data_IF_909986956420
#
_entry.id   IF_909986956420
#
_cell.length_a   1.000
_cell.length_b   1.000
_cell.length_c   1.000
_cell.angle_alpha   90.00
_cell.angle_beta   90.00
_cell.angle_gamma   90.00
#
_symmetry.space_group_name_H-M   'P 1'
#
loop_
_entity.id
_entity.type
_entity.pdbx_description
1 polymer ?
#
# COMPACT_ATOMS: atom_id res chain seq x y z
N UNK A 1 10.95 9.84 4.93
CA UNK A 1 11.53 8.19 4.16
C UNK A 1 11.55 7.21 5.29
N UNK A 2 10.11 7.24 6.12
CA UNK A 2 10.41 6.05 7.09
C UNK A 2 9.68 4.85 6.19
N UNK A 3 10.37 3.93 6.49
CA UNK A 3 10.13 2.41 6.04
C UNK A 3 10.71 1.65 6.91
N UNK A 4 10.48 0.54 7.12
CA UNK A 4 10.59 -0.89 7.56
C UNK A 4 12.37 -1.20 7.84
N UNK A 5 12.89 -0.84 6.46
CA UNK A 5 14.07 -0.84 5.96
C UNK A 5 14.30 1.00 5.68
N UNK A 6 15.48 1.39 6.99
CA UNK A 6 16.18 2.35 6.79
C UNK A 6 17.28 3.07 6.24
N UNK A 7 17.69 1.30 5.43
CA UNK A 7 18.69 1.33 4.80
C UNK A 7 18.72 1.90 3.19
N UNK A 8 17.72 1.97 3.01
CA UNK A 8 17.49 2.26 1.33
C UNK A 8 17.53 3.83 1.61
N UNK A 9 16.90 4.64 2.23
CA UNK A 9 17.42 6.05 2.46
C UNK A 9 18.57 6.63 2.81
N UNK A 10 19.54 5.41 3.62
CA UNK A 10 21.13 5.60 3.86
C UNK A 10 21.85 6.92 2.69
N UNK A 11 22.57 7.46 3.37
CA UNK A 11 23.61 8.06 2.50
C UNK A 11 23.92 6.98 1.14
N UNK A 12 24.76 6.39 1.40
CA UNK A 12 25.21 5.46 0.55
C UNK A 12 24.12 5.15 -0.49
N UNK A 13 23.11 4.16 -0.04
CA UNK A 13 22.02 4.11 -1.19
C UNK A 13 21.64 5.36 -2.03
N UNK A 14 21.27 5.93 -1.91
CA UNK A 14 20.87 7.77 -2.60
C UNK A 14 21.91 7.78 -3.47
N UNK A 15 23.53 8.11 -2.59
CA UNK A 15 24.29 7.83 -3.82
C UNK A 15 24.93 6.85 -4.81
N UNK A 16 23.78 6.01 -4.74
CA UNK A 16 23.90 4.43 -5.43
C UNK A 16 23.00 4.46 -6.91
N UNK A 17 22.08 5.63 -6.83
CA UNK A 17 20.99 6.33 -7.88
C UNK A 17 21.04 7.52 -8.36
N UNK A 18 20.80 7.50 -9.15
CA UNK A 18 20.51 9.15 -10.18
C UNK A 18 19.31 9.68 -9.37
N UNK A 19 18.05 9.48 -9.25
CA UNK A 19 17.09 10.01 -8.66
C UNK A 19 17.76 9.88 -6.88
N UNK A 20 18.17 9.35 -6.28
CA UNK A 20 18.86 9.25 -4.56
C UNK A 20 19.51 10.24 -5.03
N UNK A 21 20.71 10.84 -6.00
CA UNK A 21 21.45 11.55 -5.84
C UNK A 21 20.60 13.30 -6.16
N UNK A 22 19.56 12.72 -6.45
CA UNK A 22 18.75 14.62 -6.65
C UNK A 22 17.70 14.85 -5.11
N UNK A 23 17.49 13.77 -4.83
CA UNK A 23 17.15 13.64 -3.49
C UNK A 23 18.62 14.19 -2.20
N UNK A 24 19.34 13.91 -2.35
CA UNK A 24 20.51 14.71 -2.01
C UNK A 24 20.78 16.35 -1.97
N UNK A 25 20.77 16.15 -3.26
CA UNK A 25 20.86 17.85 -4.36
C UNK A 25 19.63 18.44 -3.43
N UNK A 26 18.50 18.15 -3.57
CA UNK A 26 17.12 18.98 -2.97
C UNK A 26 17.17 19.15 -1.70
N UNK A 27 18.18 17.60 -0.80
CA UNK A 27 17.73 18.04 0.35
C UNK A 27 19.04 19.31 1.08
N UNK A 28 20.22 19.14 0.07
CA UNK A 28 21.27 20.14 0.41
C UNK A 28 20.67 21.54 0.22
N UNK A 29 20.27 22.12 -1.19
CA UNK A 29 18.92 23.08 -1.50
C UNK A 29 18.19 23.45 -0.37
N UNK A 30 17.56 22.63 0.30
CA UNK A 30 16.29 22.51 1.04
C UNK A 30 15.57 23.31 0.31
N UNK A 31 15.13 22.65 -0.94
CA UNK A 31 13.87 23.33 -2.14
C UNK A 31 12.16 23.00 -1.49
N UNK A 32 11.72 23.43 -2.14
CA UNK A 32 10.24 23.48 -1.86
C UNK A 32 9.86 22.34 -1.40
N UNK A 33 9.93 21.48 -2.69
CA UNK A 33 9.29 20.00 -1.62
C UNK A 33 9.99 18.84 -1.09
N UNK A 34 11.38 19.48 -1.14
CA UNK A 34 12.20 18.87 0.39
C UNK A 34 11.95 19.48 1.40
N UNK A 35 11.56 20.62 1.57
CA UNK A 35 11.18 21.35 2.96
C UNK A 35 8.95 20.20 3.39
N UNK A 36 8.38 20.40 2.32
CA UNK A 36 7.18 20.20 2.39
C UNK A 36 7.30 18.32 2.63
N UNK A 37 8.41 17.74 2.05
CA UNK A 37 8.08 16.26 2.35
C UNK A 37 8.62 16.27 3.94
N UNK A 38 9.72 16.93 4.44
CA UNK A 38 10.17 16.66 5.69
C UNK A 38 9.50 17.18 7.21
N UNK A 39 8.21 17.95 6.52
CA UNK A 39 7.51 18.45 7.57
C UNK A 39 6.38 17.67 7.57
N UNK A 40 5.82 17.20 6.41
CA UNK A 40 4.99 15.61 6.19
C UNK A 40 5.61 14.28 7.10
N UNK A 41 6.95 14.09 7.09
CA UNK A 41 7.68 12.73 7.63
C UNK A 41 7.83 12.85 8.73
N UNK A 42 7.98 14.53 9.43
CA UNK A 42 8.23 14.64 10.78
C UNK A 42 6.88 14.49 11.67
N UNK A 43 5.73 15.07 11.21
CA UNK A 43 4.61 15.45 11.50
C UNK A 43 4.28 13.94 11.61
N UNK A 44 4.08 12.92 10.72
CA UNK A 44 3.73 11.50 10.58
C UNK A 44 4.47 10.98 11.79
N UNK A 45 6.08 11.19 11.66
CA UNK A 45 6.94 10.23 13.08
C UNK A 45 6.04 11.00 14.32
N UNK A 46 5.67 12.00 14.65
CA UNK A 46 5.38 12.29 15.32
C UNK A 46 4.16 11.98 16.05
N UNK A 47 3.11 11.76 15.15
CA UNK A 47 1.63 11.64 15.23
C UNK A 47 1.20 9.92 15.25
N UNK A 48 2.33 9.32 14.68
CA UNK A 48 1.56 7.74 14.74
C UNK A 48 1.73 6.97 15.97
N UNK A 49 2.48 7.37 16.24
CA UNK A 49 2.16 6.47 17.86
C UNK A 49 0.87 7.18 18.42
N UNK A 50 -0.10 8.25 17.64
CA UNK A 50 -1.26 8.40 18.92
C UNK A 50 -2.18 7.51 17.76
N UNK A 51 -1.69 8.01 15.93
CA UNK A 51 -2.95 6.83 15.79
C UNK A 51 -2.93 5.28 16.04
N UNK A 52 -1.59 4.58 16.01
CA UNK A 52 -1.87 3.11 16.68
C UNK A 52 -2.46 2.98 17.85
N UNK A 53 -2.42 4.20 18.99
CA UNK A 53 -2.83 3.62 20.40
C UNK A 53 -4.53 4.35 20.17
N UNK A 54 -5.13 4.78 18.99
CA UNK A 54 -6.68 5.06 18.69
C UNK A 54 -7.00 3.73 18.04
N UNK A 55 -6.28 3.19 17.15
CA UNK A 55 -6.62 2.16 16.25
C UNK A 55 -6.92 1.13 17.16
N UNK A 56 -5.97 0.75 17.84
CA UNK A 56 -6.75 -0.59 18.86
C UNK A 56 -7.33 -0.39 20.03
N UNK A 57 -7.28 1.00 20.46
CA UNK A 57 -8.97 1.50 21.23
C UNK A 57 -10.12 1.16 20.20
N UNK A 58 -10.08 1.71 19.65
CA UNK A 58 -11.21 1.33 18.10
C UNK A 58 -11.81 0.42 17.90
N UNK A 59 -10.36 -0.57 17.96
CA UNK A 59 -10.55 -2.11 17.66
C UNK A 59 -11.39 -2.62 18.56
N UNK A 60 -10.51 -2.49 19.80
CA UNK A 60 -10.81 -3.43 21.42
C UNK A 60 -12.51 -2.82 21.31
N UNK A 61 -12.74 -1.91 21.48
CA UNK A 61 -14.29 -1.51 21.58
C UNK A 61 -15.44 -2.33 21.27
N UNK A 62 -15.54 -2.25 19.78
CA UNK A 62 -16.14 -2.91 18.30
C UNK A 62 -15.95 -4.43 18.73
N UNK A 63 -15.04 -5.37 19.06
CA UNK A 63 -14.51 -6.54 19.20
C UNK A 63 -15.49 -6.92 20.61
N UNK A 64 -14.97 -6.40 21.83
CA UNK A 64 -16.17 -6.46 22.88
C UNK A 64 -17.17 -5.69 23.26
N UNK A 65 -18.21 -5.04 21.83
CA UNK A 65 -19.21 -4.93 21.61
C UNK A 65 -20.17 -5.62 20.82
N UNK A 66 -19.21 -6.70 20.37
CA UNK A 66 -20.24 -7.63 19.30
C UNK A 66 -20.14 -8.76 20.42
N UNK A 67 -21.98 -8.90 20.28
CA UNK A 67 -22.62 -10.11 20.79
C UNK A 67 -22.93 -11.23 19.75
N UNK A 68 -22.69 -11.08 18.14
CA UNK A 68 -22.56 -12.09 17.24
C UNK A 68 -21.40 -12.54 16.37
N UNK A 69 -19.82 -12.49 17.43
CA UNK A 69 -19.00 -12.55 16.44
C UNK A 69 -18.92 -13.57 15.44
N UNK A 70 -19.92 -14.85 14.97
CA UNK A 70 -20.13 -15.62 14.50
C UNK A 70 -20.71 -15.47 13.07
N UNK A 71 -22.11 -14.23 13.17
CA UNK A 71 -22.32 -13.40 11.76
C UNK A 71 -21.53 -12.75 11.53
N UNK A 72 -20.90 -11.92 12.21
CA UNK A 72 -19.54 -10.84 11.82
C UNK A 72 -18.56 -11.77 10.95
N UNK A 73 -18.25 -12.90 11.54
CA UNK A 73 -17.41 -13.64 10.89
C UNK A 73 -17.77 -14.07 9.18
N UNK A 74 -18.79 -14.48 9.35
CA UNK A 74 -19.50 -15.11 8.29
C UNK A 74 -20.23 -13.76 6.93
N UNK A 75 -20.41 -13.20 7.83
CA UNK A 75 -20.94 -11.85 6.83
C UNK A 75 -19.90 -11.06 6.09
N UNK A 76 -18.45 -10.74 6.48
CA UNK A 76 -17.30 -10.71 6.29
C UNK A 76 -16.77 -11.68 5.34
N UNK A 77 -16.78 -13.12 5.66
CA UNK A 77 -16.38 -14.27 4.71
C UNK A 77 -17.18 -14.24 3.29
N UNK A 78 -18.86 -13.92 3.20
CA UNK A 78 -19.49 -14.08 2.52
C UNK A 78 -19.05 -12.85 1.62
N UNK A 79 -19.04 -11.61 1.98
CA UNK A 79 -18.77 -10.27 1.55
C UNK A 79 -17.75 -10.11 0.83
N UNK A 80 -16.21 -10.81 1.28
CA UNK A 80 -14.94 -11.22 0.33
C UNK A 80 -14.78 -11.85 -0.44
N UNK A 81 -15.51 -13.38 -0.53
CA UNK A 81 -15.72 -14.32 -1.03
C UNK A 81 -14.95 -14.67 -0.88
N UNK A 82 -14.22 -15.31 0.34
CA UNK A 82 -13.05 -16.31 0.96
C UNK A 82 -13.05 -16.93 2.38
N UNK A 83 -13.55 -18.06 2.72
CA UNK A 83 -13.41 -18.69 4.00
C UNK A 83 -12.35 -19.01 4.79
N UNK A 84 -11.37 -18.19 4.13
CA UNK A 84 -9.76 -19.13 4.60
C UNK A 84 -9.15 -18.12 5.65
N UNK A 85 -10.28 -16.67 5.01
CA UNK A 85 -9.66 -15.32 6.63
C UNK A 85 -11.00 -15.33 7.06
N UNK A 86 -11.43 -16.41 7.39
CA UNK A 86 -12.54 -16.32 8.69
C UNK A 86 -12.25 -17.50 9.38
N UNK A 87 -12.61 -17.68 11.10
CA UNK A 87 -12.72 -18.35 11.73
C UNK A 87 -13.33 -19.26 12.14
N UNK A 88 -13.31 -20.56 12.24
CA UNK A 88 -14.49 -21.69 12.43
C UNK A 88 -15.16 -21.62 13.53
N UNK A 89 -16.65 -21.66 14.12
CA UNK A 89 -17.25 -21.28 15.07
C UNK A 89 -16.95 -21.70 16.15
N UNK A 90 -16.27 -22.71 16.19
CA UNK A 90 -15.40 -23.49 17.36
C UNK A 90 -14.17 -22.65 18.40
N UNK A 91 -13.71 -21.90 16.98
CA UNK A 91 -12.01 -20.81 17.36
C UNK A 91 -12.45 -19.62 17.82
N UNK A 92 -13.72 -19.03 17.43
CA UNK A 92 -14.26 -17.77 17.80
C UNK A 92 -14.21 -17.09 18.67
N UNK A 93 -14.64 -18.01 19.99
CA UNK A 93 -14.68 -17.55 21.39
C UNK A 93 -13.24 -17.94 21.95
N UNK A 94 -12.54 -19.09 21.62
CA UNK A 94 -11.21 -18.44 22.18
C UNK A 94 -10.25 -17.59 21.98
N UNK A 95 -10.13 -17.34 20.47
CA UNK A 95 -9.73 -16.02 20.13
C UNK A 95 -10.11 -14.96 20.49
N UNK A 96 -11.22 -14.68 20.41
CA UNK A 96 -11.97 -13.29 21.17
C UNK A 96 -11.73 -13.45 22.37
N UNK A 97 -11.80 -14.37 23.34
CA UNK A 97 -11.69 -14.13 24.88
C UNK A 97 -9.85 -13.85 25.03
N UNK A 98 -8.87 -14.08 24.24
CA UNK A 98 -7.62 -13.46 24.07
C UNK A 98 -7.32 -12.15 23.64
N UNK A 99 -8.23 -11.93 22.59
CA UNK A 99 -8.07 -10.13 22.12
C UNK A 99 -8.90 -9.55 22.95
N UNK A 100 -9.77 -9.94 24.07
CA UNK A 100 -10.38 -8.73 24.99
C UNK A 100 -9.18 -8.38 25.71
N UNK A 101 -8.05 -9.01 25.63
CA UNK A 101 -6.95 -8.66 26.66
C UNK A 101 -6.19 -7.30 25.42
N UNK A 102 -6.46 -5.97 26.27
CA UNK A 102 -6.03 -4.33 25.76
C UNK A 102 -4.34 -4.98 24.76
N UNK A 103 -3.19 -5.23 25.81
CA UNK A 103 -2.03 -5.21 25.34
C UNK A 103 -1.70 -6.58 24.36
N UNK A 104 -2.46 -7.54 24.45
CA UNK A 104 -1.90 -8.59 23.48
C UNK A 104 -3.07 -7.81 21.76
N UNK A 105 -4.00 -7.78 22.01
CA UNK A 105 -4.50 -6.95 20.60
C UNK A 105 -3.64 -5.67 20.60
N UNK A 106 -3.29 -4.82 21.12
CA UNK A 106 -2.54 -3.67 20.33
C UNK A 106 -0.85 -4.25 20.19
N UNK A 107 -0.40 -5.36 20.59
CA UNK A 107 0.71 -5.78 20.21
C UNK A 107 0.41 -6.40 18.69
N UNK A 108 -0.71 -6.85 18.51
CA UNK A 108 -1.12 -7.44 17.55
C UNK A 108 -1.37 -6.15 15.95
N UNK A 109 -2.46 -4.96 16.13
CA UNK A 109 -2.12 -4.01 15.91
C UNK A 109 -0.56 -3.22 15.30
N UNK A 110 0.19 -3.42 16.01
CA UNK A 110 1.60 -2.36 16.07
C UNK A 110 2.51 -3.64 14.85
N UNK A 111 1.95 -4.77 15.22
CA UNK A 111 2.54 -5.65 14.00
C UNK A 111 1.71 -5.55 12.69
N UNK A 112 1.28 -5.57 12.13
CA UNK A 112 0.19 -4.97 11.25
C UNK A 112 0.35 -3.64 10.80
N UNK A 113 0.76 -2.81 11.62
CA UNK A 113 1.03 -1.52 11.29
C UNK A 113 2.65 -1.46 10.60
N UNK A 114 3.90 -2.21 10.91
CA UNK A 114 4.93 -2.06 10.63
C UNK A 114 4.82 -2.44 9.20
N UNK A 115 4.12 -1.94 8.61
CA UNK A 115 4.58 -2.24 7.10
C UNK A 115 4.98 -0.66 6.89
N UNK A 116 5.84 -1.30 5.34
CA UNK A 116 6.55 -0.05 4.46
C UNK A 116 4.93 0.72 3.53
N UNK A 117 4.20 0.31 3.77
CA UNK A 117 2.95 0.93 2.68
C UNK A 117 2.19 1.67 3.75
N UNK A 118 2.29 1.45 4.96
CA UNK A 118 1.80 2.35 6.07
C UNK A 118 2.45 3.25 6.65
N UNK A 119 3.70 3.16 6.76
CA UNK A 119 4.51 4.18 7.18
C UNK A 119 4.81 4.90 5.66
N UNK A 120 4.64 4.89 4.69
CA UNK A 120 5.27 5.82 3.95
C UNK A 120 3.92 6.48 3.19
N UNK A 121 2.71 5.63 3.10
CA UNK A 121 1.75 6.63 2.42
C UNK A 121 1.21 7.79 3.52
N UNK A 122 0.84 6.83 5.16
CA UNK A 122 0.79 8.26 6.05
C UNK A 122 0.86 9.34 5.90
N UNK A 123 2.67 9.84 5.41
CA UNK A 123 2.64 11.20 5.38
C UNK A 123 2.57 11.52 3.49
N UNK A 124 1.99 11.27 3.32
CA UNK A 124 1.26 11.29 1.45
C UNK A 124 -0.08 11.69 2.11
N UNK A 125 -0.75 11.15 2.62
CA UNK A 125 -2.41 11.42 2.62
C UNK A 125 -2.36 12.58 3.52
N UNK A 126 -1.75 12.85 4.64
CA UNK A 126 -1.96 14.24 5.06
C UNK A 126 -1.27 15.49 4.60
N UNK A 127 -0.44 14.91 3.28
CA UNK A 127 0.00 16.36 2.41
C UNK A 127 -1.20 16.47 1.50
N UNK A 128 -1.78 15.47 0.54
CA UNK A 128 -2.82 15.48 0.11
C UNK A 128 -3.98 15.81 0.63
N UNK A 129 -4.56 15.44 2.06
CA UNK A 129 -5.50 16.45 2.49
C UNK A 129 -5.77 17.74 2.61
N UNK A 130 -4.44 17.92 3.19
CA UNK A 130 -3.88 19.26 3.62
C UNK A 130 -3.62 20.21 2.08
N UNK A 131 -3.39 19.43 0.90
CA UNK A 131 -3.20 20.45 0.04
C UNK A 131 -4.55 20.75 -0.65
N UNK A 132 -5.42 19.87 -0.70
CA UNK A 132 -7.45 19.56 -1.27
C UNK A 132 -7.39 21.32 -0.25
N UNK A 133 -7.68 20.94 0.97
CA UNK A 133 -8.20 21.83 1.87
C UNK A 133 -7.66 23.24 1.53
N UNK A 134 -6.36 23.08 1.51
CA UNK A 134 -5.80 24.56 1.04
C UNK A 134 -6.37 25.25 -0.29
N UNK A 135 -6.70 24.52 -1.67
CA UNK A 135 -7.01 24.37 -2.78
C UNK A 135 -8.44 25.00 -2.75
N UNK A 136 -9.01 23.97 -1.85
CA UNK A 136 -11.06 24.74 -2.29
C UNK A 136 -11.34 25.40 -1.11
N UNK A 137 -10.30 26.36 -0.27
CA UNK A 137 -10.03 27.42 0.61
C UNK A 137 -11.15 26.89 1.78
N UNK A 138 -11.29 25.45 1.96
CA UNK A 138 -12.13 25.08 3.26
C UNK A 138 -11.51 25.35 4.42
N UNK A 139 -12.15 25.82 5.76
CA UNK A 139 -11.89 25.55 7.14
C UNK A 139 -11.39 24.66 7.54
N UNK A 140 -9.97 24.88 7.85
CA UNK A 140 -9.24 23.85 8.57
C UNK A 140 -10.06 22.62 9.59
N UNK A 141 -10.24 21.20 8.95
CA UNK A 141 -10.80 20.74 9.95
C UNK A 141 -10.10 19.48 10.39
N UNK A 142 -9.02 19.28 11.68
CA UNK A 142 -7.93 18.53 12.06
C UNK A 142 -8.95 16.91 12.33
N UNK A 143 -10.09 16.95 12.78
CA UNK A 143 -10.92 16.21 13.20
C UNK A 143 -11.24 15.20 11.52
N UNK A 144 -11.67 15.68 10.30
CA UNK A 144 -11.89 15.11 9.12
C UNK A 144 -10.62 14.81 8.88
N UNK A 145 -9.93 15.55 8.78
CA UNK A 145 -8.36 15.25 8.08
C UNK A 145 -8.10 13.96 9.24
N UNK A 146 -8.00 13.60 10.03
CA UNK A 146 -7.75 12.64 11.09
C UNK A 146 -8.37 11.26 10.97
N UNK A 147 -9.73 11.43 10.48
CA UNK A 147 -10.72 10.47 10.08
C UNK A 147 -10.45 10.08 8.87
N UNK A 148 -10.38 10.82 7.45
CA UNK A 148 -10.03 10.29 6.50
C UNK A 148 -8.63 9.79 6.39
N UNK A 149 -7.83 10.13 7.11
CA UNK A 149 -6.69 9.98 6.63
C UNK A 149 -6.49 8.31 7.47
N UNK A 150 -6.75 8.31 8.81
CA UNK A 150 -6.68 7.40 9.59
C UNK A 150 -7.20 5.92 8.83
N UNK A 151 -8.95 6.47 8.46
CA UNK A 151 -9.82 5.51 7.95
C UNK A 151 -9.06 4.71 6.50
N UNK A 152 -8.37 5.73 6.03
CA UNK A 152 -7.84 5.09 4.64
C UNK A 152 -6.39 4.09 4.49
N UNK A 153 -5.46 4.67 5.92
CA UNK A 153 -4.54 3.75 6.46
C UNK A 153 -4.58 2.45 7.39
N UNK A 154 -5.94 2.45 8.07
CA UNK A 154 -6.74 1.09 8.45
C UNK A 154 -7.02 0.28 7.37
N UNK A 155 -7.73 1.04 6.70
CA UNK A 155 -8.17 0.02 5.25
C UNK A 155 -7.01 -0.65 3.94
N UNK A 156 -5.74 0.30 3.86
CA UNK A 156 -4.16 -0.38 3.51
C UNK A 156 -3.62 -1.67 4.32
N UNK A 157 -3.74 -1.18 6.02
CA UNK A 157 -3.45 -2.12 6.94
C UNK A 157 -4.03 -3.57 6.85
N UNK A 158 -5.44 -3.60 6.31
CA UNK A 158 -6.67 -4.44 6.32
C UNK A 158 -5.66 -5.43 4.98
N UNK A 159 -4.58 -5.55 4.42
CA UNK A 159 -4.21 -6.12 3.51
C UNK A 159 -3.39 -6.67 4.09
N UNK A 160 -2.41 -6.28 4.51
CA UNK A 160 -1.62 -6.91 5.93
C UNK A 160 -1.82 -8.64 6.45
N UNK A 161 -2.89 -8.18 7.48
CA UNK A 161 -2.93 -9.53 7.96
C UNK A 161 -3.99 -10.33 6.87
N UNK A 162 -4.62 -10.18 5.99
CA UNK A 162 -5.15 -10.53 4.73
C UNK A 162 -4.13 -11.28 3.71
N UNK A 163 -3.31 -10.64 3.19
CA UNK A 163 -2.04 -11.44 2.49
C UNK A 163 -1.05 -12.52 3.75
N UNK A 164 -0.94 -12.52 4.93
CA UNK A 164 -0.21 -13.12 5.98
C UNK A 164 -1.13 -14.38 5.70
N UNK A 165 -2.40 -14.23 6.15
CA UNK A 165 -3.25 -15.66 6.22
C UNK A 165 -3.37 -16.16 4.95
N UNK A 166 -3.16 -15.78 4.07
CA UNK A 166 -3.17 -16.85 2.46
C UNK A 166 -1.73 -16.88 2.06
N UNK A 167 -0.72 -15.86 2.33
CA UNK A 167 0.41 -16.33 1.43
C UNK A 167 1.69 -17.28 2.71
N UNK A 168 0.61 -17.08 4.18
CA UNK A 168 1.41 -17.96 5.31
C UNK A 168 3.11 -17.62 5.45
N UNK A 169 3.63 -15.99 5.60
CA UNK A 169 4.99 -15.72 5.10
C UNK A 169 5.22 -15.22 6.39
N UNK A 170 4.84 -14.37 7.04
CA UNK A 170 4.82 -13.83 8.64
C UNK A 170 3.99 -14.07 9.44
N UNK A 171 4.36 -13.91 10.74
CA UNK A 171 3.47 -14.04 12.18
C UNK A 171 2.56 -15.21 12.32
N UNK A 172 2.68 -16.30 11.90
CA UNK A 172 1.87 -17.66 11.08
C UNK A 172 1.37 -18.08 12.80
N UNK A 173 2.17 -17.85 13.98
CA UNK A 173 1.01 -17.70 15.54
C UNK A 173 0.28 -17.26 15.79
N UNK A 174 -0.38 -16.25 15.39
CA UNK A 174 -1.33 -14.86 15.05
C UNK A 174 -2.38 -14.91 14.02
N UNK A 175 -2.10 -15.43 13.07
CA UNK A 175 -3.08 -16.08 11.68
C UNK A 175 -4.69 -15.95 11.91
N UNK A 176 -4.94 -16.95 13.59
CA UNK A 176 -6.32 -16.90 14.35
C UNK A 176 -6.49 -15.49 14.80
N UNK A 177 -5.77 -14.71 15.39
CA UNK A 177 -5.60 -13.11 15.80
C UNK A 177 -6.19 -12.45 14.74
N UNK A 178 -6.06 -12.65 13.66
CA UNK A 178 -5.83 -11.71 12.53
C UNK A 178 -7.55 -11.81 11.30
N UNK A 179 -7.42 -12.93 11.22
CA UNK A 179 -8.93 -13.75 11.28
C UNK A 179 -10.34 -12.90 12.16
N UNK A 180 -9.75 -13.16 13.23
CA UNK A 180 -10.92 -12.42 14.16
C UNK A 180 -10.95 -10.87 13.85
N UNK A 181 -9.93 -10.12 13.69
CA UNK A 181 -9.47 -8.64 13.60
C UNK A 181 -10.01 -8.26 12.26
N UNK A 182 -10.21 -8.54 11.45
CA UNK A 182 -10.29 -8.07 9.76
C UNK A 182 -11.44 -7.66 9.90
N UNK A 183 -12.87 -8.12 9.95
CA UNK A 183 -14.15 -7.44 9.76
C UNK A 183 -14.40 -5.91 10.74
N UNK A 184 -13.90 -6.24 11.63
CA UNK A 184 -14.10 -5.34 12.68
C UNK A 184 -12.50 -4.24 12.24
N UNK A 185 -11.46 -4.07 11.50
CA UNK A 185 -10.45 -3.77 11.12
C UNK A 185 -11.39 -2.99 9.75
N UNK A 186 -12.20 -3.62 8.50
CA UNK A 186 -12.87 -2.87 8.05
C UNK A 186 -14.21 -1.97 8.24
N UNK A 187 -15.31 -2.68 9.38
CA UNK A 187 -15.81 -1.95 9.84
C UNK A 187 -15.43 -0.05 10.41
N UNK A 188 -14.39 -0.22 10.99
CA UNK A 188 -13.61 0.87 11.71
C UNK A 188 -13.04 1.71 10.47
N UNK A 189 -12.64 1.10 9.21
CA UNK A 189 -11.81 2.42 8.17
C UNK A 189 -13.55 2.66 7.23
N UNK A 190 -14.51 2.01 7.64
CA UNK A 190 -15.79 2.27 6.76
C UNK A 190 -16.17 3.88 7.92
N UNK A 191 -16.13 3.51 8.95
CA UNK A 191 -17.61 4.14 10.34
C UNK A 191 -16.35 5.64 10.22
N UNK A 192 -14.87 5.75 9.86
CA UNK A 192 -13.83 6.73 9.54
C UNK A 192 -14.03 7.54 8.01
N UNK A 193 -13.97 6.75 7.03
CA UNK A 193 -13.72 7.29 5.76
C UNK A 193 -15.59 8.09 5.37
N UNK A 194 -16.48 7.18 5.85
CA UNK A 194 -17.76 8.03 5.95
C UNK A 194 -17.89 9.05 6.66
N UNK A 195 -17.14 9.73 7.44
CA UNK A 195 -17.49 11.01 7.81
C UNK A 195 -17.47 12.10 6.82
N UNK A 196 -16.27 11.47 5.50
CA UNK A 196 -16.39 12.68 4.57
C UNK A 196 -17.26 12.67 3.72
N UNK A 197 -18.52 11.94 4.41
CA UNK A 197 -20.00 12.00 3.00
C UNK A 197 -20.16 10.56 2.22
N UNK A 198 -21.16 10.59 1.62
CA UNK A 198 -21.83 9.10 1.43
C UNK A 198 -21.00 8.83 -0.09
N UNK A 199 -20.55 10.26 -0.54
CA UNK A 199 -19.95 10.46 -1.74
C UNK A 199 -18.57 9.33 -1.87
N UNK A 200 -17.75 9.95 -0.65
CA UNK A 200 -16.32 9.51 -0.03
C UNK A 200 -16.11 8.20 0.14
N UNK A 201 -17.82 7.34 1.33
CA UNK A 201 -17.65 6.01 1.01
C UNK A 201 -17.26 5.30 -0.18
N UNK A 202 -18.60 5.50 -0.74
CA UNK A 202 -18.94 4.92 -2.22
C UNK A 202 -17.98 4.82 -3.06
N UNK A 203 -16.78 5.83 -3.56
CA UNK A 203 -15.52 5.70 -3.78
C UNK A 203 -14.56 4.55 -3.01
N UNK A 204 -14.82 4.71 -2.09
CA UNK A 204 -14.16 3.70 -1.25
C UNK A 204 -14.23 2.25 -1.22
N UNK A 205 -15.77 1.78 -1.30
CA UNK A 205 -16.37 0.65 -1.55
C UNK A 205 -16.34 0.24 -3.16
N UNK A 206 -15.90 1.36 -3.69
CA UNK A 206 -15.63 0.35 -4.98
C UNK A 206 -14.36 -0.10 -5.25
N UNK A 207 -13.49 0.92 -4.54
CA UNK A 207 -11.82 0.52 -4.77
C UNK A 207 -11.83 -0.54 -4.02
N UNK A 208 -11.91 -1.13 -2.63
CA UNK A 208 -12.24 -2.14 -1.87
C UNK A 208 -12.72 -3.40 -2.61
N UNK A 209 -13.91 -3.24 -3.33
CA UNK A 209 -14.20 -4.34 -4.53
C UNK A 209 -13.55 -4.51 -5.36
N UNK A 210 -12.91 -3.81 -6.07
CA UNK A 210 -12.01 -3.68 -7.14
C UNK A 210 -10.84 -4.00 -6.80
N UNK A 211 -10.26 -4.23 -5.49
CA UNK A 211 -8.82 -4.63 -5.34
C UNK A 211 -9.24 -6.12 -4.90
N UNK A 212 -10.12 -6.32 -4.15
CA UNK A 212 -11.10 -8.21 -4.19
C UNK A 212 -10.59 -8.91 -5.41
N UNK A 213 -11.16 -7.93 -6.52
CA UNK A 213 -11.32 -8.98 -7.78
C UNK A 213 -9.58 -8.97 -8.26
N UNK A 214 -8.99 -7.56 -8.24
CA UNK A 214 -7.24 -7.84 -8.37
C UNK A 214 -6.18 -9.28 -7.28
N UNK A 215 -6.80 -9.24 -6.12
CA UNK A 215 -6.30 -10.41 -5.28
C UNK A 215 -6.71 -11.56 -5.75
N UNK A 216 -7.78 -11.44 -6.07
CA UNK A 216 -8.89 -12.71 -6.78
C UNK A 216 -8.15 -13.43 -7.75
N UNK A 217 -7.13 -12.50 -9.03
CA UNK A 217 -6.63 -12.96 -9.82
C UNK A 217 -5.25 -13.24 -9.69
N UNK A 218 -4.55 -12.57 -8.79
CA UNK A 218 -2.99 -12.74 -7.91
C UNK A 218 -3.23 -13.97 -7.49
N UNK A 219 -3.62 -14.46 -6.56
CA UNK A 219 -4.49 -15.70 -6.30
C UNK A 219 -4.05 -16.91 -7.47
N UNK A 220 -5.14 -16.82 -8.67
CA UNK A 220 -5.36 -17.45 -9.60
C UNK A 220 -4.34 -17.86 -10.34
N UNK A 221 -3.23 -16.59 -10.74
CA UNK A 221 -2.45 -16.93 -11.29
C UNK A 221 -0.65 -17.02 -11.41
N UNK A 222 -1.55 -18.10 -9.74
CA UNK A 222 -0.34 -19.06 -9.29
C UNK A 222 -0.37 -20.21 -9.49
N UNK A 223 -1.52 -20.59 -9.86
CA UNK A 223 -1.40 -22.16 -10.23
C UNK A 223 -1.23 -22.10 -11.94
N UNK A 224 -0.62 -21.31 -12.95
CA UNK A 224 -0.74 -20.91 -14.27
C UNK A 224 0.64 -20.43 -14.70
N UNK A 225 1.75 -20.74 -14.42
CA UNK A 225 2.73 -18.89 -14.06
C UNK A 225 3.41 -19.15 -15.42
N UNK A 226 2.82 -19.98 -16.06
CA UNK A 226 3.40 -19.83 -17.64
C UNK A 226 2.66 -19.37 -18.74
N UNK A 227 1.17 -19.17 -18.76
CA UNK A 227 0.54 -18.95 -19.09
C UNK A 227 -0.59 -17.67 -18.52
N UNK A 228 0.24 -16.85 -18.24
CA UNK A 228 -0.14 -15.45 -17.79
C UNK A 228 -0.18 -14.84 -18.85
N UNK A 229 -1.26 -13.84 -19.29
CA UNK A 229 -1.11 -12.92 -20.24
C UNK A 229 -0.92 -11.54 -19.45
N UNK A 230 -0.54 -10.59 -20.20
CA UNK A 230 -0.56 -9.50 -19.75
C UNK A 230 -1.90 -8.76 -19.61
N UNK A 231 -3.06 -9.10 -20.12
CA UNK A 231 -4.36 -8.53 -19.60
C UNK A 231 -4.57 -8.85 -17.95
N UNK A 232 -4.04 -10.18 -18.03
CA UNK A 232 -4.56 -10.58 -16.84
C UNK A 232 -3.41 -10.35 -15.81
N UNK A 233 -2.63 -10.02 -15.90
CA UNK A 233 -0.96 -9.40 -14.77
C UNK A 233 -1.91 -7.28 -14.70
N UNK A 234 -2.03 -7.29 -15.68
CA UNK A 234 -2.47 -5.75 -15.54
C UNK A 234 -3.80 -5.98 -14.92
N UNK A 235 -4.69 -6.68 -14.65
CA UNK A 235 -6.11 -6.81 -13.82
C UNK A 235 -5.60 -6.76 -12.74
N UNK A 236 -4.59 -7.81 -12.30
CA UNK A 236 -4.39 -8.59 -11.00
C UNK A 236 -3.58 -6.90 -10.29
N UNK A 237 -2.88 -6.48 -10.65
CA UNK A 237 -2.45 -5.47 -10.40
C UNK A 237 -3.67 -4.17 -10.20
N UNK A 238 -4.69 -4.41 -10.41
CA UNK A 238 -5.91 -3.70 -9.57
C UNK A 238 -5.38 -3.51 -8.27
N UNK A 239 -5.38 -4.33 -7.70
CA UNK A 239 -5.33 -4.29 -6.06
C UNK A 239 -4.13 -3.28 -5.62
N UNK A 240 -2.99 -2.66 -6.17
CA UNK A 240 -2.42 -1.74 -6.12
C UNK A 240 -3.40 -0.10 -6.20
N UNK A 241 -3.80 -0.47 -7.93
CA UNK A 241 -4.20 0.92 -8.35
C UNK A 241 -5.73 1.66 -7.53
N UNK A 242 -6.41 0.28 -7.05
CA UNK A 242 -7.42 0.57 -6.47
C UNK A 242 -7.60 1.51 -5.30
N UNK A 243 -6.82 0.69 -4.43
CA UNK A 243 -6.89 1.08 -2.61
C UNK A 243 -5.76 2.25 -2.99
N UNK A 244 -4.79 2.01 -3.76
CA UNK A 244 -4.05 3.34 -3.27
C UNK A 244 -4.43 5.11 -4.13
N UNK A 245 -5.33 4.60 -5.37
CA UNK A 245 -6.11 5.76 -6.35
C UNK A 245 -7.41 6.02 -5.30
N UNK A 246 -8.20 4.84 -4.67
CA UNK A 246 -9.58 5.64 -4.18
C UNK A 246 -8.67 6.40 -3.12
N UNK A 247 -8.23 6.00 -2.05
CA UNK A 247 -7.38 6.70 -1.22
C UNK A 247 -7.29 8.31 -1.73
N UNK A 248 -6.20 8.24 -2.44
CA UNK A 248 -5.84 9.70 -3.20
C UNK A 248 -7.25 10.84 -3.24
N UNK A 249 -7.91 9.81 -4.33
CA UNK A 249 -9.62 10.24 -4.26
C UNK A 249 -10.07 11.16 -2.97
N UNK A 250 -10.21 10.23 -2.10
CA UNK A 250 -10.36 10.32 -1.14
C UNK A 250 -9.96 11.57 -0.22
N UNK A 251 -8.33 11.97 -0.14
CA UNK A 251 -8.04 13.06 0.32
C UNK A 251 -8.51 14.23 -0.72
N UNK A 252 -9.14 14.44 -1.19
CA UNK A 252 -9.74 15.69 -1.87
C UNK A 252 -11.76 15.50 -1.50
N UNK A 253 -11.86 14.60 -0.62
CA UNK A 253 -13.30 14.32 -0.30
C UNK A 253 -13.98 13.94 -1.84
N UNK A 254 -13.73 13.34 -2.72
CA UNK A 254 -14.09 12.68 -3.83
C UNK A 254 -14.63 14.26 -4.66
N UNK A 255 -13.97 15.32 -4.50
CA UNK A 255 -14.06 16.51 -5.34
C UNK A 255 -13.14 17.24 -6.98
N UNK A 256 -13.87 17.30 -7.97
CA UNK A 256 -12.94 17.32 -9.42
C UNK A 256 -12.26 18.84 -8.74
N UNK A 257 -10.95 19.34 -9.38
CA UNK A 257 -9.97 18.13 -10.27
C UNK A 257 -9.58 17.47 -9.73
N UNK A 258 -9.06 17.97 -8.15
CA UNK A 258 -8.39 17.01 -7.65
C UNK A 258 -8.05 15.48 -7.23
N UNK A 259 -9.83 15.18 -6.93
CA UNK A 259 -10.14 14.00 -7.17
C UNK A 259 -9.19 12.97 -7.86
N UNK A 260 -9.02 13.09 -9.42
CA UNK A 260 -8.99 12.71 -10.49
C UNK A 260 -7.53 12.63 -10.35
N UNK A 261 -7.02 14.05 -10.17
CA UNK A 261 -5.43 14.05 -10.32
C UNK A 261 -5.34 13.02 -9.18
N UNK A 262 -5.68 12.65 -8.00
CA UNK A 262 -4.71 12.02 -7.32
C UNK A 262 -5.29 10.56 -7.37
N UNK A 263 -6.42 10.61 -7.65
CA UNK A 263 -6.65 9.08 -8.17
C UNK A 263 -5.50 8.85 -9.06
N UNK A 264 -5.05 9.32 -10.08
CA UNK A 264 -4.56 8.88 -11.39
C UNK A 264 -2.95 8.64 -10.93
N UNK A 265 -2.14 9.91 -10.01
CA UNK A 265 -1.00 9.81 -9.22
C UNK A 265 -0.94 8.96 -8.02
N UNK A 266 -2.03 8.43 -7.58
CA UNK A 266 -1.48 7.22 -6.38
C UNK A 266 -1.69 6.61 -7.22
N UNK A 267 -2.90 6.07 -8.21
CA UNK A 267 -2.63 5.06 -8.14
C UNK A 267 -1.44 4.33 -9.33
N UNK A 268 -1.15 4.80 -10.01
CA UNK A 268 0.23 4.58 -11.01
C UNK A 268 1.09 4.83 -10.20
N UNK A 269 1.43 5.64 -9.50
CA UNK A 269 2.42 5.51 -8.24
C UNK A 269 2.70 3.95 -7.59
N UNK A 270 1.84 3.83 -7.10
CA UNK A 270 1.85 2.57 -6.65
C UNK A 270 1.88 1.27 -7.78
N UNK A 271 1.54 1.23 -8.85
CA UNK A 271 1.80 0.55 -9.83
C UNK A 271 3.17 0.08 -9.86
N UNK A 272 4.02 1.35 -9.93
CA UNK A 272 5.77 1.41 -10.08
C UNK A 272 5.81 1.05 -9.05
N UNK A 273 5.41 1.15 -7.45
CA UNK A 273 6.05 0.57 -6.72
C UNK A 273 6.08 -0.82 -6.52
N UNK A 274 4.89 -1.24 -7.05
CA UNK A 274 4.65 -2.75 -7.01
C UNK A 274 5.92 -3.53 -8.26
N UNK A 275 6.24 -2.88 -9.04
CA UNK A 275 7.30 -3.76 -9.40
C UNK A 275 8.81 -3.52 -8.64
N UNK A 276 8.82 -2.73 -8.21
CA UNK A 276 10.07 -2.54 -7.20
C UNK A 276 10.12 -3.58 -6.27
N UNK A 277 9.04 -3.37 -5.30
CA UNK A 277 8.50 -4.79 -4.47
C UNK A 277 8.97 -6.33 -4.99
N UNK A 278 8.45 -6.69 -5.97
CA UNK A 278 8.61 -7.86 -7.04
C UNK A 278 9.82 -8.21 -6.54
N UNK A 279 11.07 -7.33 -7.34
CA UNK A 279 12.36 -7.38 -7.21
C UNK A 279 12.60 -7.44 -6.12
N UNK A 280 12.65 -7.20 -5.05
CA UNK A 280 13.31 -7.05 -3.41
C UNK A 280 12.72 -8.55 -3.01
N UNK A 281 11.49 -8.79 -3.50
CA UNK A 281 10.91 -10.13 -3.35
C UNK A 281 12.09 -11.78 -4.01
N UNK A 282 12.06 -11.00 -5.04
CA UNK A 282 12.47 -12.16 -6.20
C UNK A 282 14.17 -11.83 -5.60
N UNK A 283 14.46 -11.20 -5.28
CA UNK A 283 16.04 -11.63 -4.47
C UNK A 283 16.05 -11.90 -3.35
N UNK A 284 14.94 -12.16 -2.22
CA UNK A 284 14.86 -12.47 -1.15
C UNK A 284 14.46 -14.29 -1.46
N UNK A 285 14.09 -14.24 -2.24
CA UNK A 285 13.36 -15.65 -2.35
C UNK A 285 13.98 -16.07 -3.95
N UNK A 286 15.16 -15.82 -4.47
CA UNK A 286 16.18 -15.92 -5.93
C UNK A 286 15.03 -16.79 -6.27
N UNK A 287 14.10 -16.65 -6.68
CA UNK A 287 13.15 -17.08 -7.80
C UNK A 287 12.47 -15.88 -8.42
N UNK A 288 11.95 -15.70 -9.71
CA UNK A 288 10.94 -14.24 -9.78
C UNK A 288 9.53 -14.51 -9.02
N UNK A 289 9.25 -13.40 -8.68
CA UNK A 289 7.72 -13.63 -7.85
C UNK A 289 6.52 -14.03 -8.59
N UNK A 290 5.54 -14.60 -8.13
CA UNK A 290 4.09 -15.34 -8.98
C UNK A 290 3.13 -14.66 -8.46
N UNK A 291 2.38 -14.18 -9.46
CA UNK A 291 2.28 -13.36 -10.32
C UNK A 291 2.93 -12.23 -10.37
N UNK A 292 3.88 -12.08 -11.30
CA UNK A 292 4.48 -10.86 -11.27
C UNK A 292 5.22 -10.47 -12.63
N UNK A 293 5.38 -8.73 -12.90
CA UNK A 293 6.05 -8.72 -13.91
C UNK A 293 7.55 -8.97 -14.69
N UNK A 294 8.13 -9.18 -13.19
CA UNK A 294 9.64 -9.99 -13.70
C UNK A 294 9.36 -11.22 -14.11
N UNK A 295 8.90 -11.98 -13.53
CA UNK A 295 8.37 -12.97 -14.09
C UNK A 295 7.94 -12.57 -15.90
N UNK A 296 6.48 -12.52 -16.02
CA UNK A 296 6.32 -12.09 -17.05
C UNK A 296 7.36 -12.15 -18.15
N UNK A 297 8.03 -11.24 -18.53
CA UNK A 297 8.87 -10.49 -19.41
C UNK A 297 9.88 -11.58 -19.42
N UNK A 298 10.46 -12.62 -18.06
CA UNK A 298 11.93 -13.52 -18.00
C UNK A 298 10.79 -14.66 -18.79
N UNK A 299 9.70 -15.03 -19.04
CA UNK A 299 9.42 -15.53 -19.91
C UNK A 299 9.25 -15.41 -21.54
N UNK A 300 8.47 -14.61 -21.62
CA UNK A 300 8.29 -13.90 -22.86
C UNK A 300 9.95 -13.91 -23.84
N UNK A 301 11.04 -13.26 -23.07
CA UNK A 301 12.10 -13.21 -23.55
C UNK A 301 12.87 -14.47 -23.24
N UNK A 302 12.70 -15.78 -22.74
CA UNK A 302 13.20 -16.51 -21.78
C UNK A 302 14.78 -16.35 -21.67
N UNK A 303 14.98 -15.01 -20.61
CA UNK A 303 16.37 -14.55 -19.98
C UNK A 303 15.62 -13.88 -18.93
N UNK A 304 15.82 -14.04 -17.44
CA UNK A 304 15.42 -13.60 -16.55
C UNK A 304 16.38 -12.15 -16.24
N UNK A 305 17.44 -11.90 -16.78
CA UNK A 305 18.13 -10.89 -16.73
C UNK A 305 17.25 -9.49 -17.67
N UNK A 306 17.12 -10.03 -19.21
CA UNK A 306 15.90 -9.06 -19.87
C UNK A 306 14.64 -8.96 -19.41
N UNK A 307 14.34 -10.07 -18.54
CA UNK A 307 12.72 -9.68 -18.35
C UNK A 307 12.99 -8.71 -16.77
N UNK A 308 13.56 -8.40 -16.05
CA UNK A 308 13.55 -7.22 -15.18
C UNK A 308 14.25 -6.20 -15.50
N UNK A 309 14.77 -6.26 -16.38
CA UNK A 309 15.21 -4.90 -17.10
C UNK A 309 14.13 -4.20 -17.81
N UNK A 310 13.22 -5.75 -18.35
CA UNK A 310 11.76 -4.69 -19.17
C UNK A 310 10.90 -4.30 -17.56
N UNK A 311 10.80 -4.71 -16.78
CA UNK A 311 9.78 -4.64 -15.46
C UNK A 311 10.70 -3.05 -15.02
N UNK A 312 11.56 -2.54 -15.03
CA UNK A 312 12.10 -1.48 -14.96
C UNK A 312 11.69 -0.44 -15.53
N UNK A 313 11.86 -0.91 -16.90
CA UNK A 313 11.03 0.41 -17.94
C UNK A 313 9.33 0.29 -18.20
N UNK A 314 9.18 -1.12 -17.59
CA UNK A 314 7.30 -0.52 -17.19
C UNK A 314 7.21 -0.04 -15.83
N UNK A 315 8.00 -0.12 -14.81
CA UNK A 315 7.68 0.77 -13.65
C UNK A 315 7.89 2.16 -14.23
N UNK A 316 8.98 2.86 -15.09
CA UNK A 316 8.84 4.02 -15.28
C UNK A 316 7.86 4.56 -16.59
N UNK A 317 6.93 3.50 -17.29
CA UNK A 317 5.85 4.05 -17.73
C UNK A 317 4.79 4.64 -16.56
N UNK A 318 4.98 3.60 -15.82
CA UNK A 318 3.42 3.66 -14.69
C UNK A 318 3.87 4.89 -14.32
N UNK A 319 5.14 5.29 -13.89
CA UNK A 319 5.70 6.87 -12.70
C UNK A 319 5.50 7.85 -13.97
N UNK A 320 5.76 7.86 -15.18
CA UNK A 320 5.21 8.66 -16.39
C UNK A 320 3.92 8.92 -16.60
N UNK A 321 3.05 8.31 -16.39
CA UNK A 321 1.48 8.23 -16.40
C UNK A 321 1.50 9.52 -15.03
N UNK A 322 2.13 8.63 -13.91
CA UNK A 322 1.84 9.56 -12.46
C UNK A 322 1.97 10.84 -13.19
N UNK A 323 2.90 11.27 -13.27
CA UNK A 323 4.04 12.58 -14.09
C UNK A 323 2.48 13.81 -14.28
N UNK A 324 1.75 12.85 -15.74
CA UNK A 324 1.19 13.48 -16.47
C UNK A 324 -0.20 13.71 -15.53
N UNK A 325 -0.28 12.83 -14.59
CA UNK A 325 -1.47 13.61 -13.64
C UNK A 325 -1.01 14.99 -13.16
N UNK A 326 0.36 15.50 -12.77
CA UNK A 326 0.44 16.29 -12.13
C UNK A 326 0.37 17.62 -13.05
N UNK A 327 0.62 17.23 -14.37
CA UNK A 327 0.08 18.31 -15.10
C UNK A 327 -1.24 19.15 -15.09
N UNK A 328 -2.17 18.05 -15.10
CA UNK A 328 -3.08 19.03 -15.24
C UNK A 328 -3.20 19.60 -13.63
N UNK A 329 -2.57 19.65 -12.69
CA UNK A 329 -2.64 20.40 -11.50
C UNK A 329 -3.27 21.57 -11.84
N UNK A 330 -4.21 22.80 -11.11
CA UNK A 330 -4.20 23.79 -11.01
C UNK A 330 -2.94 24.79 -10.71
N UNK A 331 -2.95 25.96 -11.87
CA UNK A 331 -2.09 26.72 -11.74
C UNK A 331 -1.47 27.69 -10.10
N UNK A 332 -0.64 27.43 -9.98
CA UNK A 332 -0.09 27.80 -8.17
C UNK A 332 -0.68 26.80 -7.15
N UNK A 333 -0.89 25.57 -7.38
CA UNK A 333 -0.89 24.57 -5.96
C UNK A 333 0.10 24.49 -5.12
N UNK A 334 -0.25 24.64 -4.36
CA UNK A 334 0.64 24.71 -3.21
C UNK A 334 1.45 23.54 -3.27
N UNK A 335 1.12 22.35 -3.44
CA UNK A 335 2.04 21.25 -3.50
C UNK A 335 2.37 20.44 -4.62
N UNK A 336 2.53 21.11 -5.49
CA UNK A 336 3.22 20.57 -6.59
C UNK A 336 4.52 20.04 -6.61
N UNK A 337 5.43 20.84 -6.24
CA UNK A 337 6.92 20.63 -5.58
C UNK A 337 6.85 19.19 -4.31
N UNK A 338 6.20 19.36 -3.99
CA UNK A 338 5.96 18.15 -2.99
C UNK A 338 5.68 16.60 -3.34
N UNK A 339 4.67 16.66 -4.83
CA UNK A 339 4.24 15.60 -4.97
C UNK A 339 5.47 15.44 -6.35
N UNK A 340 6.15 16.20 -7.03
CA UNK A 340 7.46 15.85 -8.04
C UNK A 340 8.48 15.59 -6.90
N UNK A 341 8.57 15.61 -5.25
CA UNK A 341 9.40 15.34 -5.02
C UNK A 341 9.32 13.78 -4.59
N UNK A 342 8.12 13.11 -3.89
CA UNK A 342 7.87 12.01 -4.05
C UNK A 342 7.79 10.90 -4.80
N UNK A 343 7.56 11.36 -6.24
CA UNK A 343 7.93 10.97 -7.41
C UNK A 343 9.57 10.04 -7.57
N UNK A 344 10.34 11.02 -7.31
CA UNK A 344 11.71 11.02 -7.00
C UNK A 344 11.77 9.81 -6.12
N UNK A 345 11.56 9.83 -5.03
CA UNK A 345 11.08 8.56 -3.76
C UNK A 345 11.02 7.61 -4.38
N UNK A 346 9.87 7.11 -5.26
CA UNK A 346 9.52 5.58 -5.93
C UNK A 346 10.53 5.27 -6.77
N UNK A 347 11.08 6.52 -7.99
CA UNK A 347 11.90 6.39 -8.92
C UNK A 347 13.27 5.83 -8.18
N UNK A 348 13.73 6.20 -7.23
CA UNK A 348 14.56 5.80 -6.10
C UNK A 348 14.82 4.45 -5.78
N UNK A 349 13.21 3.70 -5.31
CA UNK A 349 12.94 2.81 -4.73
C UNK A 349 12.87 1.94 -5.86
N UNK A 350 12.59 2.13 -6.80
CA UNK A 350 12.55 1.06 -8.01
C UNK A 350 14.25 0.80 -8.03
N UNK A 351 14.77 1.90 -8.56
CA UNK A 351 16.72 1.52 -8.95
C UNK A 351 16.98 1.29 -8.06
N UNK A 352 16.85 1.41 -6.08
CA UNK A 352 17.74 1.01 -5.53
C UNK A 352 17.81 -0.72 -5.65
N UNK A 353 16.73 -0.91 -5.55
CA UNK A 353 16.08 -2.65 -5.67
C UNK A 353 16.85 -3.71 -6.73
N UNK A 354 16.47 -2.97 -7.94
CA UNK A 354 16.92 -3.56 -9.24
C UNK A 354 18.78 -3.74 -8.92
N UNK A 355 19.30 -2.46 -8.76
CA UNK A 355 20.65 -2.23 -8.16
C UNK A 355 21.27 -3.44 -7.61
N UNK A 356 20.56 -3.47 -6.37
CA UNK A 356 20.80 -4.86 -5.51
C UNK A 356 20.34 -6.17 -5.94
N UNK A 357 19.82 -6.21 -6.80
CA UNK A 357 19.58 -7.58 -8.00
C UNK A 357 20.96 -7.52 -8.16
N UNK A 358 21.13 -6.77 -9.36
CA UNK A 358 22.62 -6.39 -10.04
C UNK A 358 24.13 -6.93 -9.40
N UNK A 359 23.72 -6.35 -8.11
CA UNK A 359 24.73 -6.56 -6.88
C UNK A 359 25.16 -8.39 -6.45
N UNK A 360 23.67 -8.77 -5.85
CA UNK A 360 24.15 -10.07 -5.29
C UNK A 360 24.07 -10.90 -7.09
N UNK A 361 23.84 -10.74 -8.24
CA UNK A 361 24.01 -11.48 -9.51
C UNK A 361 23.26 -12.59 -9.16
N UNK A 362 22.02 -12.88 -9.21
CA UNK A 362 21.56 -14.18 -9.04
C UNK A 362 20.89 -14.84 -10.01
N UNK A 363 21.43 -14.01 -11.57
CA UNK A 363 20.74 -14.21 -12.85
C UNK A 363 20.90 -15.90 -13.28
N UNK A 364 21.42 -16.85 -12.68
CA UNK A 364 21.46 -18.03 -12.81
C UNK A 364 20.54 -19.20 -12.11
N UNK A 365 19.99 -18.55 -10.52
CA UNK A 365 19.22 -19.14 -9.72
C UNK A 365 18.23 -18.44 -10.19
N UNK A 366 17.88 -17.02 -10.99
CA UNK A 366 16.60 -16.85 -11.14
C UNK A 366 16.31 -17.40 -12.47
N UNK A 367 17.00 -17.62 -13.56
CA UNK A 367 16.88 -18.49 -14.99
C UNK A 367 16.48 -19.90 -14.72
N UNK A 368 17.00 -20.53 -13.49
CA UNK A 368 17.01 -22.57 -13.19
C UNK A 368 15.49 -21.88 -12.66
N UNK A 369 15.11 -21.15 -12.04
CA UNK A 369 13.89 -21.60 -11.23
C UNK A 369 12.79 -20.92 -12.03
N UNK A 370 12.86 -20.52 -13.19
CA UNK A 370 11.87 -20.18 -14.20
C UNK A 370 10.92 -21.04 -14.04
N UNK A 371 9.69 -21.22 -14.19
CA UNK A 371 8.82 -21.85 -14.42
C UNK A 371 8.48 -22.82 -15.96
N UNK A 372 9.03 -24.02 -16.11
CA UNK A 372 8.83 -24.56 -17.59
C UNK A 372 7.22 -25.20 -17.60
N UNK A 373 7.47 -24.99 -19.09
CA UNK A 373 5.53 -25.67 -19.18
C UNK A 373 5.67 -27.51 -19.73
#
# INVERSE_FOLDING_TARGET
>A
MSGKDESLFSKSALMGTKPGKQIIKQGLFKSKGFKQFNQYKQEAEDTFPAFAQRFAKNLFAQINADDSPNTTQQQFGEEVGSTEIILNASEIEPIKSKLQDFDTLHDRVLRILNSNFVKMTFPVFNGLFDASTDYFKDDKNPTMREDIVDGHIIAIDLSEPMDRIVDKDEDLEYLDDYKLMNPYILKLAREKISKGGDDVLKEFEEGFKQARIGQYLDTKLKDKPTEITEEELVESYKKYRSVMGTAGRNMALNRAPLADIFYTGMAKAAESVGCGNEIEDSIRDRAAKIPSWPLFYSLKMNDAKSGFEETMNHSESYLSEARSALEKLPDNFSHTKFLEFLFLTVEHYNQFWYKKLQQENIWSDLNKNLPTK
#
